data_IF_777179257469
#
_entry.id   IF_777179257469
#
_cell.length_a   1.000
_cell.length_b   1.000
_cell.length_c   1.000
_cell.angle_alpha   90.00
_cell.angle_beta   90.00
_cell.angle_gamma   90.00
#
_symmetry.space_group_name_H-M   'P 1'
#
loop_
_entity.id
_entity.type
_entity.pdbx_description
1 polymer ?
#
# COMPACT_ATOMS: atom_id res chain seq x y z
N UNK A 1 -2.48 18.56 12.25
CA UNK A 1 -2.10 17.24 11.41
C UNK A 1 -3.75 16.46 10.88
N UNK A 2 -3.58 16.85 9.35
CA UNK A 2 -4.82 16.85 8.48
C UNK A 2 -4.70 15.32 7.94
N UNK A 3 -5.23 14.61 8.94
CA UNK A 3 -5.09 13.04 7.99
C UNK A 3 -5.98 13.59 6.18
N UNK A 4 -5.03 13.81 5.73
CA UNK A 4 -5.56 13.80 4.23
C UNK A 4 -6.45 13.53 3.45
N UNK A 5 -7.58 13.57 2.89
CA UNK A 5 -8.66 12.87 2.29
C UNK A 5 -7.91 11.85 1.29
N UNK A 6 -7.82 10.73 1.39
CA UNK A 6 -7.43 9.71 0.50
C UNK A 6 -7.96 9.94 -1.05
N UNK A 7 -7.84 10.29 -1.78
CA UNK A 7 -8.14 10.15 -2.93
C UNK A 7 -8.39 8.82 -3.51
N UNK A 8 -9.61 8.72 -3.65
CA UNK A 8 -10.11 7.37 -4.32
C UNK A 8 -9.33 6.73 -5.55
N UNK A 9 -8.77 5.19 -5.44
CA UNK A 9 -7.79 5.07 -6.64
C UNK A 9 -8.34 4.81 -7.81
N UNK A 10 -7.87 5.87 -8.95
CA UNK A 10 -8.56 5.33 -10.35
C UNK A 10 -9.17 3.98 -10.92
N UNK A 11 -9.99 3.20 -10.77
CA UNK A 11 -9.83 1.63 -11.43
C UNK A 11 -9.62 1.22 -13.24
N UNK A 12 -8.46 0.83 -13.37
CA UNK A 12 -7.79 0.57 -14.93
C UNK A 12 -7.84 -0.71 -15.19
N UNK A 13 -8.40 -0.77 -16.48
CA UNK A 13 -8.32 -2.22 -17.02
C UNK A 13 -6.47 -2.72 -17.20
N UNK A 14 -6.23 -4.36 -16.78
CA UNK A 14 -4.66 -4.48 -17.20
C UNK A 14 -4.64 -4.59 -18.56
N UNK A 15 -5.38 -4.21 -19.49
CA UNK A 15 -5.42 -4.46 -21.04
C UNK A 15 -4.76 -2.79 -21.52
N UNK A 16 -5.74 -2.08 -20.86
CA UNK A 16 -5.03 -0.66 -21.18
C UNK A 16 -3.54 -0.27 -20.55
N UNK A 17 -3.73 -0.93 -18.97
CA UNK A 17 -2.28 -0.30 -18.53
C UNK A 17 -1.32 -0.96 -19.19
N UNK A 18 -1.31 -2.22 -19.78
CA UNK A 18 -0.29 -2.73 -20.49
C UNK A 18 0.18 -2.05 -21.65
N UNK A 19 -0.59 -1.31 -22.37
CA UNK A 19 -0.38 -0.50 -23.56
C UNK A 19 -0.16 0.92 -23.44
N UNK A 20 -0.06 1.15 -22.00
CA UNK A 20 0.17 3.05 -21.50
C UNK A 20 1.08 2.49 -20.20
N UNK A 21 1.64 1.62 -19.95
CA UNK A 21 2.47 1.66 -18.49
C UNK A 21 3.28 2.72 -18.09
N UNK A 22 3.67 2.89 -18.91
CA UNK A 22 4.90 5.01 -18.52
C UNK A 22 4.39 5.70 -18.55
N UNK A 23 2.80 5.32 -19.32
CA UNK A 23 2.21 6.73 -18.54
C UNK A 23 1.51 7.01 -17.04
N UNK A 24 0.89 5.89 -16.86
CA UNK A 24 0.37 5.35 -15.67
C UNK A 24 1.82 5.74 -14.85
N UNK A 25 3.29 5.05 -14.70
CA UNK A 25 4.09 5.17 -13.71
C UNK A 25 4.10 6.32 -13.86
N UNK A 26 4.32 7.80 -14.53
CA UNK A 26 4.92 9.12 -13.98
C UNK A 26 3.57 9.56 -14.00
N UNK A 27 2.20 8.87 -13.53
CA UNK A 27 0.77 9.86 -13.10
C UNK A 27 1.69 9.22 -11.62
N UNK A 28 1.64 7.62 -11.07
CA UNK A 28 2.06 7.30 -10.00
C UNK A 28 3.47 7.93 -9.21
N UNK A 29 3.96 8.90 -9.95
CA UNK A 29 5.24 9.57 -9.30
C UNK A 29 4.50 10.55 -9.38
N UNK A 30 3.94 11.06 -9.47
CA UNK A 30 3.03 12.44 -9.72
C UNK A 30 1.97 12.36 -8.31
N UNK A 31 1.71 11.42 -7.58
CA UNK A 31 0.94 11.15 -6.79
C UNK A 31 -0.30 10.59 -6.55
N UNK A 32 -0.72 10.40 -8.09
CA UNK A 32 -1.25 9.60 -8.73
C UNK A 32 -1.85 7.55 -8.23
N UNK A 33 -2.95 7.79 -7.33
CA UNK A 33 -3.22 5.66 -7.17
C UNK A 33 -4.17 5.70 -8.14
N UNK A 34 -3.82 4.46 -8.53
CA UNK A 34 -4.80 3.44 -9.58
C UNK A 34 -4.74 1.97 -8.98
N UNK A 35 -6.08 1.14 -9.00
CA UNK A 35 -6.67 -0.42 -8.76
C UNK A 35 -6.76 -0.51 -10.20
N UNK A 36 -5.84 -1.70 -10.89
CA UNK A 36 -5.49 -2.35 -11.83
C UNK A 36 -6.60 -4.06 -12.05
N UNK A 37 -7.26 -4.13 -13.15
CA UNK A 37 -8.28 -5.16 -12.54
C UNK A 37 -8.38 -6.16 -13.36
N UNK A 38 -8.27 -7.23 -13.89
CA UNK A 38 -8.47 -8.29 -14.32
C UNK A 38 -9.88 -8.79 -14.72
N UNK A 39 -10.69 -9.05 -15.75
CA UNK A 39 -11.90 -9.27 -15.51
C UNK A 39 -12.79 -9.26 -14.02
N UNK A 40 -12.96 -7.75 -14.21
CA UNK A 40 -13.49 -7.42 -12.83
C UNK A 40 -13.33 -7.59 -11.48
N UNK A 41 -12.33 -8.46 -11.40
CA UNK A 41 -10.88 -8.57 -10.13
C UNK A 41 -10.04 -7.70 -9.81
N UNK A 42 -9.87 -7.22 -8.63
CA UNK A 42 -8.77 -6.79 -8.50
C UNK A 42 -7.50 -7.41 -8.48
N UNK A 43 -6.15 -7.20 -9.56
CA UNK A 43 -5.29 -7.35 -8.91
C UNK A 43 -3.96 -7.06 -8.63
N UNK A 44 -3.48 -6.18 -8.76
CA UNK A 44 -3.26 -5.56 -7.63
C UNK A 44 -3.15 -3.43 -7.99
N UNK A 45 -2.40 -2.91 -6.89
CA UNK A 45 -2.81 -1.59 -7.10
C UNK A 45 -1.32 -1.10 -7.57
N UNK A 46 -1.12 0.47 -8.14
CA UNK A 46 -0.15 1.20 -7.87
C UNK A 46 -0.39 2.32 -7.39
N UNK A 47 0.65 2.80 -6.26
CA UNK A 47 0.30 3.90 -5.51
C UNK A 47 1.97 4.48 -5.45
N UNK A 48 1.93 6.05 -4.92
CA UNK A 48 3.30 6.78 -5.22
C UNK A 48 4.43 5.90 -3.52
N UNK A 49 5.40 5.77 -4.07
CA UNK A 49 6.14 4.89 -3.03
C UNK A 49 6.36 5.91 -2.17
N UNK A 50 5.93 6.10 -0.92
CA UNK A 50 6.49 6.26 0.54
C UNK A 50 7.85 5.94 1.05
N UNK A 51 9.02 6.52 0.65
CA UNK A 51 10.27 6.78 0.65
C UNK A 51 10.67 6.13 2.29
N UNK A 52 9.90 6.78 3.17
CA UNK A 52 9.77 6.42 4.71
C UNK A 52 9.45 5.48 4.87
N UNK A 53 10.36 4.43 5.31
CA UNK A 53 9.66 3.22 6.05
C UNK A 53 9.22 3.69 7.49
N UNK A 54 8.59 3.96 7.86
CA UNK A 54 7.85 4.62 9.78
C UNK A 54 7.70 3.02 10.19
N UNK A 55 8.73 3.07 11.80
CA UNK A 55 8.73 2.38 12.73
C UNK A 55 7.05 1.86 13.16
N UNK A 56 6.45 1.25 12.38
CA UNK A 56 5.14 1.25 12.88
C UNK A 56 5.26 0.78 14.58
N UNK A 57 5.89 -0.09 14.75
CA UNK A 57 6.20 -0.89 16.39
C UNK A 57 7.70 -1.17 16.79
N UNK A 58 7.84 -0.95 17.80
CA UNK A 58 9.11 -1.61 18.35
C UNK A 58 8.73 -2.67 19.74
N UNK A 59 8.77 -3.40 19.11
CA UNK A 59 8.82 -4.63 20.39
C UNK A 59 10.10 -5.15 20.68
N UNK A 60 10.88 -4.19 20.78
CA UNK A 60 11.75 -4.35 22.13
C UNK A 60 11.81 -3.21 23.19
N UNK A 61 11.14 -2.20 22.65
CA UNK A 61 10.07 -1.42 23.90
C UNK A 61 9.39 -2.30 24.93
N UNK A 62 8.72 -3.08 24.72
CA UNK A 62 7.78 -3.93 25.69
C UNK A 62 8.80 -5.47 26.78
N UNK A 63 9.66 -6.07 25.61
CA UNK A 63 11.12 -6.91 26.10
C UNK A 63 12.25 -6.83 25.19
N UNK A 64 13.03 -6.74 25.90
CA UNK A 64 14.71 -6.70 25.26
C UNK A 64 14.73 -7.83 25.16
N UNK A 65 14.50 -9.39 24.88
CA UNK A 65 14.89 -10.38 24.37
C UNK A 65 13.55 -10.71 23.39
N UNK A 66 12.86 -9.58 22.86
CA UNK A 66 12.10 -9.71 22.12
C UNK A 66 10.62 -10.02 22.34
N UNK A 67 9.10 -10.17 21.59
CA UNK A 67 8.13 -11.14 22.21
C UNK A 67 7.64 -11.76 21.47
N UNK A 68 7.42 -12.95 22.15
CA UNK A 68 6.94 -14.07 21.57
C UNK A 68 5.45 -14.10 20.53
N UNK A 69 5.78 -14.38 18.88
CA UNK A 69 4.94 -13.80 17.88
C UNK A 69 3.38 -14.41 18.31
N UNK A 70 3.09 -15.77 18.92
CA UNK A 70 1.52 -16.48 19.59
C UNK A 70 1.30 -15.32 20.28
N UNK A 71 1.90 -14.79 21.15
CA UNK A 71 1.12 -13.91 22.23
C UNK A 71 0.67 -12.39 21.67
N UNK A 72 1.45 -12.02 20.80
CA UNK A 72 1.01 -10.84 19.99
C UNK A 72 -0.08 -11.54 18.98
N UNK A 73 -0.05 -12.32 18.62
CA UNK A 73 -1.29 -12.97 17.52
C UNK A 73 -2.80 -13.37 18.14
N UNK A 74 -2.68 -13.39 19.71
CA UNK A 74 -3.69 -13.62 20.77
C UNK A 74 -4.12 -12.61 21.00
N UNK A 75 -3.70 -11.19 21.33
CA UNK A 75 -4.21 -10.30 21.39
C UNK A 75 -5.23 -8.85 20.31
N UNK A 76 -4.66 -9.68 18.84
CA UNK A 76 -5.14 -8.93 18.04
C UNK A 76 -6.56 -10.29 17.57
N UNK A 77 -6.90 -10.73 18.21
CA UNK A 77 -7.89 -11.96 18.35
C UNK A 77 -9.43 -11.21 18.52
#
# INVERSE_FOLDING_TARGET
MSKGITKQPTIIALKDFRLNAQSYINAVTKGESFVVVKRSRPAFRMEPVEEQWERVVDFTKINKSGVDANKILSALK
#
